data_IF_332585526838
#
_entry.id   IF_332585526838
#
_cell.length_a   1.000
_cell.length_b   1.000
_cell.length_c   1.000
_cell.angle_alpha   90.00
_cell.angle_beta   90.00
_cell.angle_gamma   90.00
#
_symmetry.space_group_name_H-M   'P 1'
#
loop_
_entity.id
_entity.type
_entity.pdbx_description
1 polymer ?
#
# COMPACT_ATOMS: atom_id res chain seq x y z
N UNK A 1 28.44 -5.74 6.76
CA UNK A 1 27.14 -5.84 6.10
C UNK A 1 27.53 -5.27 4.99
N UNK A 2 27.22 -5.81 3.73
CA UNK A 2 26.90 -4.67 2.51
C UNK A 2 25.77 -3.85 2.47
N UNK A 3 26.36 -2.66 2.26
CA UNK A 3 25.68 -1.62 1.94
C UNK A 3 24.06 -2.03 1.35
N UNK A 4 22.45 -1.64 1.97
CA UNK A 4 21.87 -2.04 1.41
C UNK A 4 21.42 -0.91 0.59
N UNK A 5 21.36 -0.70 -0.83
CA UNK A 5 21.14 -0.05 -2.45
C UNK A 5 19.82 -0.37 -2.83
N UNK A 6 19.08 -1.42 -2.23
CA UNK A 6 18.13 -2.04 -3.60
C UNK A 6 17.18 -1.90 -2.52
N UNK A 7 15.91 -1.83 -3.05
CA UNK A 7 14.18 -1.48 -2.51
C UNK A 7 13.27 -1.96 -3.45
N UNK A 8 12.65 -3.68 -2.51
CA UNK A 8 11.59 -4.45 -3.59
C UNK A 8 10.20 -4.36 -2.93
N UNK A 9 9.41 -4.38 -3.99
CA UNK A 9 8.52 -5.27 -3.39
C UNK A 9 7.99 -6.27 -3.94
N UNK A 10 7.74 -7.09 -2.91
CA UNK A 10 7.48 -8.68 -3.04
C UNK A 10 9.08 -9.63 -3.61
N UNK A 11 9.69 -9.03 -3.51
CA UNK A 11 11.29 -9.61 -3.72
C UNK A 11 12.06 -8.55 -4.98
N UNK A 12 11.20 -7.92 -5.60
CA UNK A 12 11.84 -7.96 -7.08
C UNK A 12 11.57 -5.71 -7.08
N UNK A 13 12.73 -5.96 -7.69
CA UNK A 13 13.20 -4.43 -7.99
C UNK A 13 12.24 -4.08 -9.41
N UNK A 14 11.93 -2.51 -9.23
CA UNK A 14 11.53 -1.96 -10.50
C UNK A 14 12.71 -2.29 -11.64
N UNK A 15 12.29 -2.51 -12.81
CA UNK A 15 11.02 -2.69 -13.67
C UNK A 15 10.55 -4.63 -13.74
N UNK A 16 11.22 -4.85 -12.60
CA UNK A 16 10.78 -6.53 -12.46
C UNK A 16 9.41 -6.74 -11.28
N UNK A 17 8.69 -5.57 -10.46
CA UNK A 17 7.51 -5.44 -10.16
C UNK A 17 6.47 -6.15 -11.02
N UNK A 18 5.44 -6.60 -10.69
CA UNK A 18 3.93 -6.85 -11.24
C UNK A 18 3.22 -5.60 -11.49
N UNK A 19 2.40 -5.59 -12.33
CA UNK A 19 1.13 -4.38 -12.37
C UNK A 19 0.06 -4.52 -11.34
N UNK A 20 -0.73 -3.95 -10.71
CA UNK A 20 -1.49 -4.31 -10.31
C UNK A 20 -2.76 -3.97 -11.29
N UNK A 21 -3.38 -5.15 -12.09
CA UNK A 21 -4.47 -4.40 -12.79
C UNK A 21 -5.79 -4.82 -12.06
N UNK A 22 -6.71 -3.49 -12.46
CA UNK A 22 -7.95 -3.45 -12.12
C UNK A 22 -9.30 -3.64 -13.13
N UNK A 23 -10.12 -3.54 -12.93
CA UNK A 23 -11.54 -2.75 -13.79
C UNK A 23 -12.00 -1.66 -12.95
N UNK A 24 -12.39 -1.14 -13.89
CA UNK A 24 -13.24 0.29 -13.47
C UNK A 24 -14.42 -0.48 -12.74
N UNK A 25 -14.66 0.10 -11.37
CA UNK A 25 -15.88 -0.24 -10.41
C UNK A 25 -15.46 -1.05 -9.08
N UNK A 26 -14.07 -1.04 -9.77
CA UNK A 26 -13.40 -2.39 -7.91
C UNK A 26 -13.42 -1.85 -7.26
N UNK A 27 -13.86 -2.86 -5.78
CA UNK A 27 -13.55 -2.07 -4.13
C UNK A 27 -12.23 -2.85 -4.48
N UNK A 28 -10.96 -2.45 -4.44
CA UNK A 28 -9.80 -2.71 -4.20
C UNK A 28 -9.42 -2.75 -2.64
N UNK A 29 -8.76 -3.61 -2.18
CA UNK A 29 -8.30 -3.42 -0.76
C UNK A 29 -6.83 -4.51 -1.01
N UNK A 30 -5.79 -3.53 -0.59
CA UNK A 30 -4.44 -3.76 -0.49
C UNK A 30 -4.01 -3.34 1.01
N UNK A 31 -3.12 -5.16 1.27
CA UNK A 31 -2.46 -5.37 2.54
C UNK A 31 -0.85 -5.27 2.19
N UNK A 32 -0.38 -3.85 2.91
CA UNK A 32 0.89 -3.62 3.19
C UNK A 32 1.59 -3.96 4.25
N UNK A 33 2.84 -4.95 3.83
CA UNK A 33 4.03 -5.05 5.29
C UNK A 33 4.77 -4.83 4.76
N UNK A 34 6.25 -4.58 5.95
CA UNK A 34 7.30 -3.94 5.69
C UNK A 34 8.06 -4.92 7.02
N UNK A 35 8.45 -5.88 6.43
CA UNK A 35 9.55 -7.26 6.71
C UNK A 35 11.09 -6.51 6.75
N UNK A 36 11.17 -5.04 6.41
CA UNK A 36 12.57 -4.63 6.23
C UNK A 36 12.60 -3.45 7.34
N UNK A 37 14.10 -3.09 7.37
CA UNK A 37 14.25 -1.93 8.26
C UNK A 37 14.09 -0.63 8.38
N UNK A 38 13.73 -0.23 6.99
CA UNK A 38 13.43 0.72 6.36
C UNK A 38 11.92 1.40 5.78
N UNK A 39 11.50 2.53 6.46
CA UNK A 39 10.07 2.99 6.49
C UNK A 39 9.79 3.33 5.21
N UNK A 40 8.70 2.90 4.41
CA UNK A 40 8.31 3.33 3.25
C UNK A 40 7.23 3.99 3.41
N UNK A 41 7.16 5.10 2.55
CA UNK A 41 6.20 5.82 2.33
C UNK A 41 5.11 5.23 0.77
N UNK A 42 4.50 4.88 1.19
CA UNK A 42 3.53 4.09 -0.47
C UNK A 42 2.37 5.27 -0.27
N UNK A 43 2.81 5.34 -2.01
CA UNK A 43 1.75 6.61 -2.82
C UNK A 43 1.05 6.08 -3.32
N UNK A 44 -0.60 6.49 -3.74
CA UNK A 44 -1.30 6.04 -5.00
C UNK A 44 -1.58 7.27 -5.69
N UNK A 45 -1.56 6.78 -7.03
CA UNK A 45 -1.61 7.67 -7.94
C UNK A 45 -3.31 8.03 -7.91
N UNK A 46 -3.78 9.22 -8.46
CA UNK A 46 -5.26 8.88 -8.70
C UNK A 46 -6.37 8.97 -8.22
N UNK A 47 -5.89 8.16 -7.22
CA UNK A 47 -6.64 7.40 -6.40
C UNK A 47 -6.73 8.06 -4.59
N UNK A 48 -7.64 8.36 -3.42
CA UNK A 48 -7.27 8.42 -2.27
C UNK A 48 -7.78 7.16 -1.82
N UNK A 49 -6.95 6.53 -0.97
CA UNK A 49 -7.92 5.47 -0.28
C UNK A 49 -8.40 5.42 1.36
N UNK A 50 -9.25 5.00 2.15
CA UNK A 50 -9.01 4.33 3.50
C UNK A 50 -8.54 3.96 3.59
N UNK A 51 -7.75 4.28 5.43
CA UNK A 51 -7.17 3.15 6.00
C UNK A 51 -7.93 2.61 6.77
N UNK A 52 -8.38 1.26 6.70
CA UNK A 52 -9.19 0.28 6.89
C UNK A 52 -8.53 -0.81 8.02
N UNK A 53 -7.63 -0.81 8.27
CA UNK A 53 -6.82 -1.87 9.28
C UNK A 53 -4.97 -1.23 9.69
N UNK A 54 -5.09 -1.45 11.06
CA UNK A 54 -3.82 -2.11 11.22
C UNK A 54 -2.96 -3.07 11.87
N UNK A 55 -1.95 -3.12 11.54
CA UNK A 55 -1.50 -4.94 12.37
C UNK A 55 -2.55 -6.28 12.72
N UNK A 56 -3.04 -6.31 11.84
CA UNK A 56 -3.87 -7.54 11.52
C UNK A 56 -5.44 -6.79 11.99
N UNK A 57 -5.69 -5.75 12.85
CA UNK A 57 -6.68 -5.41 13.45
C UNK A 57 -7.67 -4.30 12.29
N UNK A 58 -8.66 -4.57 12.30
CA UNK A 58 -9.74 -3.42 11.24
C UNK A 58 -9.94 -2.47 12.26
N UNK A 59 -9.74 -1.66 11.41
CA UNK A 59 -10.09 -0.02 12.34
C UNK A 59 -11.79 0.18 12.31
N UNK A 60 -12.33 1.01 13.44
CA UNK A 60 -13.74 0.55 13.08
C UNK A 60 -13.77 2.23 12.03
N UNK A 61 -15.27 1.86 11.07
CA UNK A 61 -15.50 2.29 10.31
C UNK A 61 -15.56 4.20 10.77
N UNK A 62 -15.81 4.32 11.73
CA UNK A 62 -16.20 5.97 12.16
C UNK A 62 -14.28 6.62 12.49
N UNK A 63 -13.23 6.02 12.60
CA UNK A 63 -12.14 6.46 12.54
C UNK A 63 -11.28 6.08 11.64
N UNK A 64 -11.99 5.63 10.58
CA UNK A 64 -11.05 5.49 8.66
C UNK A 64 -11.00 6.45 8.89
N UNK A 65 -9.86 6.70 7.80
CA UNK A 65 -9.45 8.18 7.23
C UNK A 65 -8.78 8.15 6.01
N UNK A 66 -9.22 8.89 5.19
CA UNK A 66 -8.67 8.80 4.02
C UNK A 66 -7.67 9.58 3.46
N UNK A 67 -6.69 9.13 2.85
CA UNK A 67 -5.13 9.30 2.65
C UNK A 67 -4.60 8.76 0.82
N UNK A 68 -3.87 9.70 1.00
CA UNK A 68 -3.28 9.08 -0.69
C UNK A 68 -1.80 8.75 -0.26
N UNK A 69 -0.77 9.01 1.32
CA UNK A 69 0.23 8.13 1.27
C UNK A 69 0.16 7.96 2.85
N UNK A 70 0.81 6.42 2.66
CA UNK A 70 0.56 6.25 3.86
C UNK A 70 2.40 5.77 4.57
N UNK A 71 3.01 5.97 5.75
CA UNK A 71 3.81 5.27 6.00
C UNK A 71 3.80 3.77 7.05
N UNK A 72 4.62 3.19 5.87
CA UNK A 72 5.02 1.76 6.32
C UNK A 72 5.90 1.73 7.38
N UNK A 73 6.04 1.59 8.41
CA UNK A 73 7.30 1.65 9.17
C UNK A 73 7.58 0.17 9.21
N UNK A 74 8.87 -0.20 9.86
CA UNK A 74 9.41 -1.17 10.29
C UNK A 74 8.31 -2.39 10.57
N UNK A 75 8.19 -3.53 10.24
CA UNK A 75 7.22 -4.13 11.01
C UNK A 75 5.93 -4.31 11.21
N UNK A 76 5.17 -3.00 10.75
CA UNK A 76 3.44 -3.09 10.78
C UNK A 76 3.09 -3.28 9.07
N UNK A 77 2.13 -3.74 9.44
CA UNK A 77 1.33 -3.72 8.40
C UNK A 77 0.15 -2.70 8.23
N UNK A 78 -0.66 -2.46 6.93
CA UNK A 78 -1.54 -1.74 6.75
C UNK A 78 -2.60 -2.12 5.51
N UNK A 79 -3.64 -2.06 6.01
CA UNK A 79 -4.84 -2.18 5.39
C UNK A 79 -5.55 -0.90 4.24
N UNK A 80 -4.94 -1.18 3.32
CA UNK A 80 -6.06 0.48 2.37
C UNK A 80 -7.23 -0.46 1.62
N UNK A 81 -8.31 0.27 1.33
CA UNK A 81 -9.21 0.28 0.55
C UNK A 81 -9.52 1.35 -0.48
N UNK A 82 -9.39 1.19 -1.86
CA UNK A 82 -10.05 2.31 -2.70
C UNK A 82 -11.48 1.59 -3.74
N UNK A 83 -12.24 2.46 -4.08
CA UNK A 83 -12.81 1.95 -5.08
C UNK A 83 -11.97 2.59 -6.53
N UNK A 84 -12.16 2.04 -8.20
CA UNK A 84 -11.24 1.80 -9.18
C UNK A 84 -12.29 2.35 -9.88
N UNK A 85 -12.39 3.77 -9.63
CA UNK A 85 -12.95 5.00 -10.37
C UNK A 85 -12.14 6.03 -11.45
N UNK A 86 -10.89 6.09 -11.97
CA UNK A 86 -10.26 7.12 -12.27
C UNK A 86 -9.50 6.19 -13.01
N UNK A 87 -9.82 5.78 -14.62
CA UNK A 87 -8.97 5.25 -15.57
C UNK A 87 -7.76 5.91 -16.02
N UNK A 88 -6.76 4.66 -15.73
CA UNK A 88 -5.35 5.64 -15.87
C UNK A 88 -4.29 4.69 -15.90
N UNK A 89 -2.76 4.90 -16.24
CA UNK A 89 -1.94 3.91 -15.91
C UNK A 89 -1.17 4.65 -14.39
#
# INVERSE_FOLDING_TARGET
>A
MPEFNFFTLNGKCYPSTDSLEVCYGDTVKVRFCNIQMHHHPIHLHGHQFKVVGADGFPIRKETQIYKNTILVTSGETWDIEFIAKNPGI
#
